data_IF_018557736886
#
_entry.id   IF_018557736886
#
_cell.length_a   1.000
_cell.length_b   1.000
_cell.length_c   1.000
_cell.angle_alpha   90.00
_cell.angle_beta   90.00
_cell.angle_gamma   90.00
#
_symmetry.space_group_name_H-M   'P 1'
#
loop_
_entity.id
_entity.type
_entity.pdbx_description
1 polymer ?
#
# COMPACT_ATOMS: atom_id res chain seq x y z
N UNK A 1 -7.76 0.43 -38.81
CA UNK A 1 -9.34 0.12 -37.50
C UNK A 1 -10.11 0.33 -37.98
N UNK A 2 -11.67 0.03 -37.95
CA UNK A 2 -12.98 0.80 -37.95
C UNK A 2 -13.33 1.45 -36.81
N UNK A 3 -13.80 2.59 -37.08
CA UNK A 3 -14.03 3.75 -35.66
C UNK A 3 -14.53 3.04 -34.26
N UNK A 4 -15.71 2.05 -34.71
CA UNK A 4 -16.47 0.83 -33.51
C UNK A 4 -15.15 -0.30 -32.84
N UNK A 5 -14.30 -0.58 -33.54
CA UNK A 5 -13.47 -1.39 -32.91
C UNK A 5 -12.56 -0.17 -31.89
N UNK A 6 -11.99 0.66 -32.34
CA UNK A 6 -11.44 1.76 -31.46
C UNK A 6 -12.40 2.43 -30.35
N UNK A 7 -13.65 2.86 -30.73
CA UNK A 7 -14.81 3.23 -28.90
C UNK A 7 -14.95 2.44 -28.31
N UNK A 8 -14.59 0.67 -28.97
CA UNK A 8 -14.83 -0.28 -28.06
C UNK A 8 -14.05 -0.94 -27.34
N UNK A 9 -12.68 -0.83 -27.82
CA UNK A 9 -11.40 -0.69 -27.19
C UNK A 9 -10.88 -0.08 -25.82
N UNK A 10 -11.51 1.42 -26.61
CA UNK A 10 -11.42 2.55 -25.28
C UNK A 10 -12.80 2.53 -24.37
N UNK A 11 -13.62 2.17 -24.25
CA UNK A 11 -14.45 1.34 -23.05
C UNK A 11 -14.25 0.25 -22.15
N UNK A 12 -13.66 -0.69 -22.83
CA UNK A 12 -13.45 -1.21 -22.62
C UNK A 12 -12.16 -1.21 -21.24
N UNK A 13 -10.99 -0.50 -22.01
CA UNK A 13 -9.57 0.13 -21.10
C UNK A 13 -10.63 0.87 -19.76
N UNK A 14 -11.26 1.86 -19.58
CA UNK A 14 -12.41 2.89 -19.59
C UNK A 14 -12.90 1.97 -18.18
N UNK A 15 -13.55 0.69 -18.27
CA UNK A 15 -14.34 -0.20 -17.32
C UNK A 15 -13.15 -1.11 -16.61
N UNK A 16 -11.83 -1.05 -17.09
CA UNK A 16 -11.26 -2.22 -16.44
C UNK A 16 -10.39 -1.14 -14.99
N UNK A 17 -9.79 -0.06 -16.09
CA UNK A 17 -9.35 0.91 -15.15
C UNK A 17 -10.40 1.53 -14.21
N UNK A 18 -11.14 1.64 -14.58
CA UNK A 18 -12.65 2.46 -13.45
C UNK A 18 -12.68 1.71 -12.34
N UNK A 19 -13.19 0.00 -13.11
CA UNK A 19 -13.12 -1.31 -11.99
C UNK A 19 -11.55 -1.42 -10.58
N UNK A 20 -10.29 -1.28 -11.66
CA UNK A 20 -9.36 -1.29 -10.81
C UNK A 20 -9.20 0.03 -9.53
N UNK A 21 -9.49 0.86 -9.74
CA UNK A 21 -9.68 2.48 -9.06
C UNK A 21 -10.62 2.21 -7.71
N UNK A 22 -12.10 1.32 -8.35
CA UNK A 22 -13.54 1.70 -7.51
C UNK A 22 -12.80 0.10 -6.03
N UNK A 23 -11.85 -0.55 -6.67
CA UNK A 23 -11.52 -1.35 -5.66
C UNK A 23 -10.79 -1.04 -4.33
N UNK A 24 -10.77 0.18 -3.78
CA UNK A 24 -10.37 1.02 -3.04
C UNK A 24 -11.18 1.40 -2.37
N UNK A 25 -12.42 1.55 -2.78
CA UNK A 25 -13.85 1.85 -2.11
C UNK A 25 -13.84 1.58 -0.64
N UNK A 26 -13.49 0.04 -0.35
CA UNK A 26 -13.90 -0.18 1.37
C UNK A 26 -12.96 0.47 2.19
N UNK A 27 -11.88 1.31 1.91
CA UNK A 27 -10.68 1.69 2.42
C UNK A 27 -11.45 3.10 2.25
N UNK A 28 -11.87 3.85 1.12
CA UNK A 28 -12.50 5.08 1.23
C UNK A 28 -13.78 5.54 1.89
N UNK A 29 -14.49 4.09 2.22
CA UNK A 29 -15.78 4.12 3.05
C UNK A 29 -14.74 4.00 4.56
N UNK A 30 -14.18 3.64 5.16
CA UNK A 30 -13.73 3.27 6.50
C UNK A 30 -13.10 4.65 6.69
N UNK A 31 -12.36 5.13 5.82
CA UNK A 31 -12.20 6.92 6.19
C UNK A 31 -13.13 7.66 6.24
N UNK A 32 -13.90 7.69 5.30
CA UNK A 32 -15.26 8.57 5.31
C UNK A 32 -16.29 8.33 7.07
N UNK A 33 -16.13 7.71 7.51
CA UNK A 33 -16.53 6.49 8.72
C UNK A 33 -16.14 7.37 10.20
N UNK A 34 -14.19 7.54 9.77
CA UNK A 34 -13.85 8.13 10.63
C UNK A 34 -13.00 6.93 11.17
N UNK A 35 -13.11 5.49 10.32
CA UNK A 35 -13.19 4.50 11.22
C UNK A 35 -11.33 4.20 11.10
N UNK A 36 -10.62 4.70 11.71
CA UNK A 36 -9.01 4.49 11.52
C UNK A 36 -8.46 4.60 13.09
N UNK A 37 -7.36 3.53 12.66
CA UNK A 37 -6.87 3.10 13.81
C UNK A 37 -5.97 3.77 14.35
N UNK A 38 -4.87 4.12 15.39
CA UNK A 38 -3.56 4.54 15.46
C UNK A 38 -2.44 3.67 15.77
N UNK A 39 -2.19 3.00 15.16
CA UNK A 39 -0.96 1.87 15.62
C UNK A 39 -0.33 2.29 16.71
N UNK A 40 -0.02 3.03 17.28
CA UNK A 40 0.65 3.67 18.46
C UNK A 40 -0.15 3.27 19.74
N UNK A 41 -1.40 3.11 19.16
CA UNK A 41 -2.36 3.08 20.60
C UNK A 41 -3.25 1.53 20.93
N UNK A 42 -2.79 0.57 19.64
CA UNK A 42 -3.09 -0.66 19.78
C UNK A 42 -1.94 -1.30 19.37
N UNK A 43 -2.08 -2.57 20.02
CA UNK A 43 -1.21 -3.95 19.97
C UNK A 43 -0.78 -4.13 18.53
N UNK A 44 0.17 -4.93 17.90
CA UNK A 44 -0.35 -5.22 15.64
C UNK A 44 -1.44 -6.26 15.73
N UNK A 45 -1.05 -7.07 17.11
CA UNK A 45 -1.70 -8.18 16.88
C UNK A 45 -3.56 -7.91 17.25
N UNK A 46 -4.34 -6.99 16.88
CA UNK A 46 -5.18 -6.82 17.25
C UNK A 46 -5.49 -5.94 15.69
N UNK A 47 -4.82 -5.75 15.17
CA UNK A 47 -5.01 -5.42 13.43
C UNK A 47 -5.29 -6.81 12.70
N UNK A 48 -6.52 -6.39 11.84
CA UNK A 48 -6.98 -7.29 10.99
C UNK A 48 -7.00 -6.85 9.46
N UNK A 49 -7.05 -7.62 8.67
CA UNK A 49 -6.55 -7.00 7.39
C UNK A 49 -7.73 -6.46 6.76
N UNK A 50 -7.68 -5.34 5.92
CA UNK A 50 -8.14 -4.14 5.61
C UNK A 50 -8.39 -3.40 6.88
N UNK A 51 -7.92 -3.16 7.90
CA UNK A 51 -7.84 -1.54 8.82
C UNK A 51 -6.96 -1.20 7.91
N UNK A 52 -7.35 0.12 8.34
CA UNK A 52 -6.70 1.37 8.15
C UNK A 52 -6.33 2.35 8.86
N UNK A 53 -5.07 2.18 9.41
CA UNK A 53 -4.21 3.00 9.69
C UNK A 53 -3.52 4.20 10.03
N UNK A 54 -3.29 4.75 11.03
CA UNK A 54 -2.71 6.04 11.15
C UNK A 54 -1.36 6.03 12.29
N UNK A 55 -0.33 7.01 12.23
CA UNK A 55 0.56 6.85 13.24
C UNK A 55 1.78 7.63 13.24
N UNK A 56 2.42 7.68 14.42
CA UNK A 56 4.02 8.55 14.03
C UNK A 56 5.05 7.00 14.69
N UNK A 57 5.92 7.45 13.69
CA UNK A 57 7.31 6.30 13.46
C UNK A 57 8.25 7.20 13.83
N UNK A 58 8.47 6.45 14.96
CA UNK A 58 9.99 7.52 15.61
C UNK A 58 11.74 6.71 15.69
N UNK A 59 10.99 4.61 15.64
CA UNK A 59 12.04 4.36 15.80
C UNK A 59 12.02 3.12 14.88
N UNK A 60 13.08 2.95 14.38
CA UNK A 60 12.65 1.56 12.88
C UNK A 60 14.43 0.93 13.15
N UNK A 61 13.93 -0.50 13.40
CA UNK A 61 15.23 -1.63 12.85
C UNK A 61 16.01 -1.93 11.67
N UNK A 62 15.24 -0.97 10.48
CA UNK A 62 15.76 -1.32 9.15
C UNK A 62 15.23 -2.00 7.96
N UNK A 63 15.66 -2.60 7.36
CA UNK A 63 15.24 -3.17 5.86
C UNK A 63 15.28 -4.27 6.00
N UNK A 64 14.53 -5.40 6.33
CA UNK A 64 14.25 -6.78 6.50
C UNK A 64 13.93 -7.36 5.35
N UNK A 65 13.93 -7.16 4.14
CA UNK A 65 13.73 -7.36 2.58
C UNK A 65 13.07 -6.48 1.55
N UNK A 66 13.53 -6.86 0.56
CA UNK A 66 13.26 -6.04 -0.64
C UNK A 66 12.94 -6.58 -1.89
N UNK A 67 11.71 -5.74 -2.94
CA UNK A 67 11.79 -6.64 -4.23
C UNK A 67 12.38 -5.60 -5.23
N UNK A 68 12.21 -6.48 -5.88
CA UNK A 68 13.01 -5.86 -7.56
C UNK A 68 11.98 -6.34 -8.48
N UNK A 69 12.16 -5.72 -9.78
CA UNK A 69 11.84 -5.53 -11.35
C UNK A 69 12.91 -6.63 -11.44
N UNK A 70 12.33 -8.15 -12.40
CA UNK A 70 13.56 -8.37 -13.07
C UNK A 70 12.81 -9.31 -13.95
N UNK A 71 13.71 -9.40 -14.94
CA UNK A 71 12.93 -10.09 -16.34
C UNK A 71 13.77 -11.44 -16.85
N UNK A 72 13.19 -12.27 -16.72
CA UNK A 72 13.41 -13.59 -17.22
C UNK A 72 14.69 -13.75 -16.04
N UNK A 73 14.29 -13.58 -14.69
CA UNK A 73 15.45 -13.91 -13.32
C UNK A 73 16.37 -12.43 -13.49
N UNK A 74 16.62 -11.91 -14.32
CA UNK A 74 17.69 -10.81 -14.13
C UNK A 74 17.23 -9.32 -13.69
N UNK A 75 17.74 -8.80 -12.66
CA UNK A 75 17.23 -7.67 -11.96
C UNK A 75 17.25 -7.03 -12.89
N UNK A 76 16.03 -5.83 -13.37
CA UNK A 76 15.71 -4.61 -14.17
C UNK A 76 16.39 -3.11 -14.19
N UNK A 77 16.33 -3.19 -12.42
CA UNK A 77 16.32 -1.89 -12.13
C UNK A 77 16.95 -2.27 -10.92
N UNK A 78 17.56 -0.76 -10.63
CA UNK A 78 19.01 -0.89 -9.08
C UNK A 78 17.76 -0.46 -8.17
N UNK A 79 16.84 0.39 -8.81
CA UNK A 79 15.85 0.84 -7.65
C UNK A 79 15.05 -0.86 -6.97
N UNK A 80 14.15 -0.82 -6.06
CA UNK A 80 13.55 -1.55 -5.36
C UNK A 80 12.37 -0.94 -6.08
N UNK A 81 11.51 -2.16 -5.91
CA UNK A 81 10.02 -1.73 -6.58
C UNK A 81 9.21 -2.16 -4.61
N UNK A 82 9.09 -2.42 -4.02
CA UNK A 82 9.11 -2.62 -2.73
C UNK A 82 10.15 -2.71 -1.66
N UNK A 83 10.12 -2.07 -0.81
CA UNK A 83 10.98 -2.09 0.64
C UNK A 83 10.41 -2.16 1.99
N UNK A 84 11.06 -3.48 2.82
CA UNK A 84 9.36 -3.80 3.59
C UNK A 84 10.62 -3.47 5.17
N UNK A 85 10.17 -2.50 6.13
CA UNK A 85 11.35 -2.36 7.21
C UNK A 85 10.40 -2.73 8.33
N UNK A 86 11.13 -2.98 9.32
CA UNK A 86 11.07 -3.12 10.58
C UNK A 86 10.61 -2.12 11.66
N UNK A 87 9.22 -1.85 12.29
CA UNK A 87 9.30 -0.53 12.85
C UNK A 87 8.84 -1.39 14.38
N UNK A 88 9.81 -0.14 15.06
CA UNK A 88 9.69 -0.03 16.66
C UNK A 88 8.49 0.72 17.32
N UNK A 89 7.29 0.06 17.56
CA UNK A 89 6.18 0.78 17.93
C UNK A 89 6.09 1.40 19.88
N UNK A 90 5.46 2.24 20.10
CA UNK A 90 6.03 2.84 21.76
C UNK A 90 5.36 1.75 22.55
N UNK A 91 4.63 0.84 22.29
CA UNK A 91 4.04 -0.01 22.67
C UNK A 91 4.51 -1.04 22.65
N UNK A 92 6.37 -1.64 22.38
CA UNK A 92 6.95 -2.34 21.93
C UNK A 92 6.62 -3.72 21.56
N UNK A 93 5.48 -3.36 20.87
CA UNK A 93 5.65 -4.47 19.33
C UNK A 93 6.19 -3.88 17.93
N UNK A 94 5.93 -4.77 17.12
CA UNK A 94 6.79 -4.55 15.91
C UNK A 94 6.08 -4.71 14.86
N UNK A 95 5.71 -4.09 13.98
CA UNK A 95 5.34 -4.52 12.45
C UNK A 95 6.23 -3.82 11.03
N UNK A 96 5.43 -5.04 10.15
CA UNK A 96 6.57 -4.73 8.75
C UNK A 96 5.65 -3.49 8.27
N UNK A 97 6.16 -2.58 7.66
CA UNK A 97 5.68 -1.92 6.88
C UNK A 97 6.41 -1.50 4.93
N UNK A 98 5.35 -1.74 4.20
CA UNK A 98 5.77 -1.78 3.33
C UNK A 98 5.49 -0.26 2.46
N UNK A 99 6.79 0.10 1.77
CA UNK A 99 6.80 1.05 0.89
C UNK A 99 7.61 0.92 -0.44
N UNK A 100 6.69 1.46 -1.87
CA UNK A 100 7.70 1.89 -2.68
C UNK A 100 7.75 3.41 -2.72
N UNK A 101 7.96 3.95 -2.01
CA UNK A 101 8.28 5.65 -1.76
C UNK A 101 9.48 5.56 -1.50
N UNK A 102 10.19 6.22 -2.55
CA UNK A 102 11.81 7.12 -2.20
C UNK A 102 11.87 7.97 -0.92
N UNK A 103 10.80 8.65 -1.18
CA UNK A 103 10.63 9.56 -0.36
C UNK A 103 10.96 8.99 1.13
N UNK A 104 9.92 8.18 1.54
CA UNK A 104 9.76 7.37 2.80
C UNK A 104 10.89 6.28 2.87
N UNK A 105 11.13 5.38 2.30
CA UNK A 105 12.86 4.92 2.64
C UNK A 105 13.25 5.71 3.15
N UNK A 106 14.08 7.03 2.30
CA UNK A 106 14.82 7.67 2.65
C UNK A 106 14.67 7.97 4.24
N UNK A 107 13.44 8.46 4.67
CA UNK A 107 13.37 9.23 5.77
C UNK A 107 13.56 7.91 6.75
N UNK A 108 12.90 6.35 6.39
CA UNK A 108 12.94 4.96 7.25
C UNK A 108 14.43 4.91 7.41
N UNK A 109 15.33 4.71 6.65
CA UNK A 109 16.86 4.99 7.16
C UNK A 109 17.22 5.88 7.73
N UNK A 110 16.77 7.25 8.30
CA UNK A 110 17.59 8.10 9.02
C UNK A 110 16.71 7.69 10.30
N UNK A 111 15.71 7.33 10.20
CA UNK A 111 14.73 6.67 11.29
C UNK A 111 15.91 5.71 12.06
N UNK A 112 16.11 4.79 11.07
CA UNK A 112 16.81 3.59 11.45
C UNK A 112 18.42 4.27 12.38
N UNK A 113 19.15 4.29 11.59
CA UNK A 113 20.41 5.67 12.35
C UNK A 113 19.97 6.40 13.61
N UNK A 114 19.21 7.10 13.30
CA UNK A 114 18.74 7.38 14.82
C UNK A 114 18.14 6.43 15.85
N UNK A 115 17.62 5.32 15.29
CA UNK A 115 17.30 4.68 16.23
C UNK A 115 18.39 3.66 16.75
N UNK A 116 19.56 3.61 16.37
CA UNK A 116 20.98 2.64 16.63
C UNK A 116 21.29 3.86 17.46
N UNK A 117 21.77 4.89 16.88
CA UNK A 117 22.31 6.04 17.76
C UNK A 117 21.77 6.25 19.17
N UNK A 118 20.37 6.43 19.58
CA UNK A 118 19.50 5.91 20.36
C UNK A 118 20.42 4.64 21.32
N UNK A 119 19.78 3.39 20.86
CA UNK A 119 20.35 2.59 21.54
C UNK A 119 22.07 2.51 21.92
N UNK A 120 22.71 2.86 21.30
CA UNK A 120 24.04 3.22 21.50
C UNK A 120 24.68 3.89 22.81
N UNK A 121 23.74 5.34 22.42
CA UNK A 121 23.41 6.23 23.87
C UNK A 121 23.01 5.58 25.35
N UNK A 122 22.01 4.79 24.89
CA UNK A 122 21.39 4.42 26.07
C UNK A 122 22.42 3.11 26.75
N UNK A 123 23.18 2.17 26.15
CA UNK A 123 24.36 1.50 26.38
C UNK A 123 25.47 1.90 26.76
N UNK A 124 25.94 3.12 26.51
CA UNK A 124 26.58 3.85 27.25
C UNK A 124 26.18 4.59 28.70
N UNK A 125 25.21 4.79 28.60
CA UNK A 125 24.61 4.94 29.84
C UNK A 125 23.99 6.79 29.69
N UNK A 126 23.72 7.54 28.68
CA UNK A 126 22.77 8.54 28.35
C UNK A 126 21.47 8.76 28.85
N UNK A 127 21.53 9.46 29.77
CA UNK A 127 20.82 9.91 31.08
C UNK A 127 19.15 11.10 29.81
N UNK A 128 20.08 11.57 28.99
CA UNK A 128 19.26 12.54 27.53
C UNK A 128 19.19 11.86 26.64
N UNK A 129 19.77 10.55 25.76
CA UNK A 129 18.72 9.90 24.45
C UNK A 129 17.79 9.50 24.48
N UNK A 130 17.38 10.00 23.19
CA UNK A 130 16.21 10.49 23.16
C UNK A 130 15.92 10.18 20.97
N UNK A 131 14.61 9.68 20.41
CA UNK A 131 14.34 9.44 19.29
C UNK A 131 14.41 11.19 18.93
N UNK A 132 14.91 11.34 17.92
CA UNK A 132 14.91 12.55 17.59
C UNK A 132 14.12 12.93 16.07
N UNK A 133 13.74 11.90 15.35
CA UNK A 133 13.30 12.21 13.97
C UNK A 133 11.78 10.91 13.82
N UNK A 134 10.99 11.53 13.23
CA UNK A 134 9.51 11.18 13.03
C UNK A 134 8.89 11.10 11.75
N UNK A 135 8.09 9.96 11.51
CA UNK A 135 7.32 9.94 10.10
C UNK A 135 6.27 9.89 10.44
N UNK A 136 5.39 10.55 10.21
CA UNK A 136 3.64 10.30 9.93
C UNK A 136 3.30 9.62 8.97
N UNK A 137 3.11 8.16 9.01
CA UNK A 137 2.18 7.28 7.98
C UNK A 137 0.61 6.66 8.36
N UNK A 138 0.42 6.71 7.02
CA UNK A 138 -1.27 6.59 6.57
C UNK A 138 -0.98 5.48 5.72
N UNK A 139 -2.09 3.86 6.17
CA UNK A 139 -2.00 2.61 5.59
C UNK A 139 -2.91 2.07 5.62
N UNK A 140 -2.94 0.71 4.81
CA UNK A 140 -3.75 -0.48 5.46
C UNK A 140 -3.21 -1.82 5.41
N UNK A 141 -3.81 -2.43 6.81
CA UNK A 141 -2.97 -3.30 6.91
C UNK A 141 -3.56 -4.46 5.82
N UNK A 142 -2.20 -5.76 5.47
CA UNK A 142 -2.63 -6.53 4.64
C UNK A 142 -1.81 -7.51 5.59
N UNK A 143 -2.24 -9.13 5.09
CA UNK A 143 -1.30 -10.19 5.03
C UNK A 143 0.11 -9.91 4.66
N UNK A 144 1.17 -10.23 5.80
CA UNK A 144 2.10 -10.57 5.39
C UNK A 144 2.82 -11.28 4.47
N UNK A 145 3.13 -11.17 2.84
CA UNK A 145 3.43 -12.45 2.16
C UNK A 145 4.24 -13.15 3.12
N UNK A 146 4.06 -14.51 2.82
CA UNK A 146 5.01 -15.58 3.32
C UNK A 146 6.60 -15.83 3.34
N UNK A 147 7.21 -15.49 2.08
CA UNK A 147 8.64 -15.24 1.60
C UNK A 147 9.08 -14.07 2.56
N UNK A 148 8.43 -12.61 2.93
CA UNK A 148 8.80 -12.07 3.61
C UNK A 148 8.99 -11.90 4.80
N UNK A 149 7.62 -12.85 5.53
CA UNK A 149 7.41 -13.49 6.67
C UNK A 149 8.73 -14.22 7.15
N UNK A 150 9.73 -15.28 6.21
CA UNK A 150 10.06 -15.87 6.80
C UNK A 150 11.80 -14.75 6.94
N UNK A 151 11.86 -14.00 5.96
CA UNK A 151 12.91 -12.73 5.85
C UNK A 151 12.88 -12.31 7.71
N UNK A 152 11.82 -11.90 7.71
CA UNK A 152 11.39 -11.30 9.16
C UNK A 152 11.41 -12.01 10.38
N UNK A 153 11.73 -13.24 10.23
CA UNK A 153 11.09 -14.13 11.47
C UNK A 153 12.95 -14.66 11.81
N UNK A 154 13.93 -14.61 10.49
CA UNK A 154 14.97 -14.44 10.49
C UNK A 154 16.09 -13.12 11.28
N UNK A 155 15.57 -12.02 11.12
CA UNK A 155 15.86 -10.79 11.29
C UNK A 155 15.53 -10.69 13.08
N UNK A 156 14.69 -11.18 13.59
CA UNK A 156 14.49 -11.87 14.90
C UNK A 156 15.41 -12.56 15.71
N UNK A 157 16.10 -13.52 15.42
CA UNK A 157 16.37 -14.40 15.66
C UNK A 157 16.26 -15.03 17.09
N UNK A 158 15.26 -15.12 17.68
CA UNK A 158 14.79 -15.64 18.91
C UNK A 158 12.86 -15.73 18.62
N UNK A 159 12.81 -17.34 18.65
CA UNK A 159 11.52 -17.56 18.26
C UNK A 159 10.65 -17.33 19.54
N UNK A 160 11.03 -17.29 20.30
CA UNK A 160 10.19 -17.47 21.70
C UNK A 160 9.38 -15.51 21.91
N UNK A 161 9.83 -14.74 21.31
CA UNK A 161 9.39 -13.17 21.59
C UNK A 161 8.80 -12.74 20.01
N UNK A 162 9.23 -13.24 19.10
CA UNK A 162 8.71 -13.24 17.95
C UNK A 162 7.12 -13.28 17.29
N UNK A 163 6.41 -14.68 17.66
CA UNK A 163 5.43 -15.37 18.04
C UNK A 163 4.84 -14.59 18.94
N UNK A 164 4.86 -13.62 19.36
CA UNK A 164 3.90 -12.69 20.59
C UNK A 164 3.82 -11.49 20.00
N UNK A 165 4.93 -10.83 19.39
CA UNK A 165 4.85 -9.07 18.96
C UNK A 165 4.69 -9.29 17.72
N UNK A 166 5.02 -9.94 16.98
CA UNK A 166 5.17 -10.11 15.28
C UNK A 166 3.56 -10.55 14.89
N UNK A 167 2.37 -10.29 14.38
CA UNK A 167 1.60 -10.93 13.72
C UNK A 167 1.76 -11.13 12.60
N UNK A 168 1.61 -12.10 11.30
CA UNK A 168 1.35 -11.91 9.99
C UNK A 168 0.97 -10.93 9.17
N UNK A 169 0.84 -9.65 9.58
CA UNK A 169 0.01 -8.78 8.99
C UNK A 169 1.25 -7.53 8.68
N UNK A 170 1.53 -6.60 7.57
CA UNK A 170 2.07 -5.54 7.34
C UNK A 170 1.05 -4.39 7.27
N UNK A 171 1.77 -2.70 7.69
CA UNK A 171 1.03 -1.74 6.68
C UNK A 171 1.90 -1.63 5.55
N UNK A 172 0.49 -1.52 4.49
CA UNK A 172 1.17 -1.34 3.42
C UNK A 172 0.72 0.18 3.43
N UNK A 173 1.97 1.13 2.67
CA UNK A 173 1.01 2.59 2.62
C UNK A 173 0.22 2.70 1.89
N UNK A 174 -0.04 3.72 2.09
CA UNK A 174 -2.02 4.31 1.75
C UNK A 174 -1.83 5.71 1.81
N UNK A 175 -2.04 6.44 1.15
CA UNK A 175 -1.92 7.82 0.97
C UNK A 175 -3.90 8.53 0.82
N UNK A 176 -3.96 8.74 2.10
CA UNK A 176 -5.61 9.26 2.03
C UNK A 176 -6.29 10.03 0.89
N UNK A 177 -5.68 10.98 0.83
CA UNK A 177 -6.12 11.83 0.24
C UNK A 177 -6.21 11.18 -1.41
N UNK A 178 -5.28 10.31 -1.63
CA UNK A 178 -5.04 9.85 -3.27
C UNK A 178 -6.54 8.81 -3.60
N UNK A 179 -6.53 8.16 -1.98
CA UNK A 179 -7.70 7.31 -2.17
C UNK A 179 -9.00 7.44 -2.73
N UNK A 180 -9.46 9.03 -2.15
CA UNK A 180 -10.97 9.66 -2.41
C UNK A 180 -10.81 9.75 -3.64
N UNK A 181 -9.69 10.56 -4.49
CA UNK A 181 -9.50 10.75 -5.72
C UNK A 181 -9.21 9.35 -6.74
N UNK A 182 -9.41 8.24 -6.19
CA UNK A 182 -8.94 7.07 -6.85
C UNK A 182 -10.68 7.01 -7.69
N UNK A 183 -11.15 6.74 -5.78
CA UNK A 183 -12.66 6.15 -5.97
C UNK A 183 -12.96 6.96 -7.46
N UNK A 184 -13.37 8.08 -6.81
CA UNK A 184 -14.25 8.91 -7.93
C UNK A 184 -13.68 9.18 -9.42
N UNK A 185 -11.98 9.14 -9.85
CA UNK A 185 -11.69 9.17 -11.03
C UNK A 185 -12.26 7.53 -11.31
N UNK A 186 -12.34 6.66 -10.50
CA UNK A 186 -12.90 5.13 -11.11
C UNK A 186 -14.14 5.42 -11.35
N UNK A 187 -15.04 5.89 -10.62
CA UNK A 187 -16.86 6.02 -10.78
C UNK A 187 -16.71 6.74 -11.79
N UNK A 188 -15.74 7.78 -12.43
CA UNK A 188 -15.93 8.60 -13.79
C UNK A 188 -16.00 7.82 -14.81
N UNK A 189 -14.92 6.53 -14.63
CA UNK A 189 -14.38 6.22 -15.93
C UNK A 189 -15.37 5.15 -16.51
N UNK A 190 -15.48 4.10 -14.83
CA UNK A 190 -16.84 3.18 -15.33
C UNK A 190 -18.15 4.22 -15.95
N UNK A 191 -18.89 5.55 -15.49
CA UNK A 191 -19.99 5.95 -16.24
C UNK A 191 -19.17 6.06 -17.95
N UNK A 192 -18.07 6.42 -18.20
CA UNK A 192 -17.46 6.91 -19.49
C UNK A 192 -17.64 5.57 -20.43
N UNK A 193 -17.16 4.35 -19.63
CA UNK A 193 -17.61 3.19 -20.14
C UNK A 193 -18.85 2.94 -20.70
N UNK A 194 -19.86 3.11 -20.01
CA UNK A 194 -21.29 2.83 -19.82
C UNK A 194 -22.24 3.53 -21.02
N UNK A 195 -21.87 5.00 -21.01
CA UNK A 195 -22.13 5.69 -21.95
C UNK A 195 -21.98 5.82 -23.45
N UNK A 196 -20.01 5.29 -23.75
CA UNK A 196 -19.89 4.59 -24.80
C UNK A 196 -20.56 3.74 -25.40
N UNK A 197 -20.39 2.35 -24.24
CA UNK A 197 -21.42 1.26 -24.80
C UNK A 197 -22.43 2.04 -25.09
N UNK A 198 -23.38 2.00 -24.48
CA UNK A 198 -24.67 2.82 -25.33
C UNK A 198 -24.59 3.47 -26.72
N UNK A 199 -23.80 4.37 -26.79
CA UNK A 199 -23.54 4.94 -28.43
C UNK A 199 -22.96 4.46 -29.13
N UNK A 200 -22.07 3.11 -29.03
CA UNK A 200 -21.95 1.77 -29.99
C UNK A 200 -23.36 0.98 -30.26
N UNK A 201 -23.74 0.71 -29.00
CA UNK A 201 -25.52 0.21 -29.29
C UNK A 201 -26.42 0.85 -30.50
N UNK A 202 -26.17 1.84 -29.70
CA UNK A 202 -26.89 2.88 -30.55
C UNK A 202 -26.82 3.13 -32.47
N UNK A 203 -25.23 2.95 -32.19
CA UNK A 203 -24.72 3.23 -33.79
C UNK A 203 -24.84 1.65 -34.51
N UNK A 204 -24.53 0.48 -34.06
CA UNK A 204 -24.62 -0.46 -34.68
C UNK A 204 -26.65 -1.16 -34.60
N UNK A 205 -26.82 -0.74 -34.05
CA UNK A 205 -28.27 -0.72 -34.53
C UNK A 205 -28.80 0.24 -35.88
N UNK A 206 -28.10 0.91 -35.42
CA UNK A 206 -28.58 2.03 -36.90
C UNK A 206 -27.90 1.79 -38.32
N UNK A 207 -26.27 0.75 -38.05
CA UNK A 207 -25.84 0.43 -39.25
C UNK A 207 -26.73 -0.77 -39.52
N UNK A 208 -27.45 -1.99 -38.60
CA UNK A 208 -27.91 -2.83 -39.08
C UNK A 208 -29.61 -2.33 -40.06
N UNK A 209 -30.17 -1.52 -39.24
CA UNK A 209 -31.16 -0.83 -39.87
C UNK A 209 -31.15 -0.60 -41.38
N UNK A 210 -30.23 0.26 -41.65
CA UNK A 210 -29.59 0.61 -42.63
C UNK A 210 -29.57 -0.41 -43.99
N UNK A 211 -28.83 -1.80 -43.52
CA UNK A 211 -28.61 -2.12 -44.33
C UNK A 211 -29.91 -3.31 -44.53
N UNK A 212 -31.04 -3.17 -43.65
CA UNK A 212 -32.18 -3.91 -44.51
C UNK A 212 -33.23 -2.94 -45.02
N UNK A 213 -32.72 -1.75 -45.10
CA UNK A 213 -33.93 -0.96 -45.78
C UNK A 213 -33.39 -0.76 -47.47
N UNK A 214 -34.05 -2.26 -47.81
CA UNK A 214 -34.38 -2.51 -49.85
C UNK A 214 -36.16 -2.88 -49.22
#
# INVERSE_FOLDING_TARGET
>A
MSKFRVLGAIALVALFVGIGLVMQMPTYIKLLKGDTISINSVPAHTLEKGDVVDGIIDASLGCCAEEYETNFGFRTSDDSTKLYYVLWLDNDNFIVYETGSKEQYTKLDAITDSTYDYLDAVEAGDENAALNLTMEIEGVVEKLPSDIEGFFKEWYDDDATFSQRCEGVMITNANFDRVGTMVYIGAGAILLAIVLGIVLLVLWRKEKNSNYGY
#
